data_IF_260805882873
#
_entry.id   IF_260805882873
#
_cell.length_a   1.000
_cell.length_b   1.000
_cell.length_c   1.000
_cell.angle_alpha   90.00
_cell.angle_beta   90.00
_cell.angle_gamma   90.00
#
_symmetry.space_group_name_H-M   'P 1'
#
loop_
_entity.id
_entity.type
_entity.pdbx_description
1 polymer ?
#
# COMPACT_ATOMS: atom_id res chain seq x y z
N UNK A 1 -14.53 24.36 31.65
CA UNK A 1 -14.61 23.04 30.74
C UNK A 1 -16.44 23.32 30.45
N UNK A 2 -16.58 23.31 28.96
CA UNK A 2 -17.84 22.72 28.04
C UNK A 2 -17.86 21.08 28.33
N UNK A 3 -19.03 20.55 29.30
CA UNK A 3 -19.41 19.14 29.45
C UNK A 3 -20.02 18.86 27.88
N UNK A 4 -19.22 18.41 27.25
CA UNK A 4 -19.70 17.75 25.83
C UNK A 4 -21.50 17.41 26.16
N UNK A 5 -22.35 17.12 25.32
CA UNK A 5 -23.59 16.56 25.50
C UNK A 5 -23.15 15.10 26.01
N UNK A 6 -23.62 14.62 26.96
CA UNK A 6 -23.40 13.37 27.47
C UNK A 6 -24.58 12.79 26.74
N UNK A 7 -25.47 13.18 25.53
CA UNK A 7 -26.66 12.52 25.49
C UNK A 7 -26.36 11.17 24.76
N UNK A 8 -27.28 9.82 25.37
CA UNK A 8 -27.01 8.63 25.27
C UNK A 8 -27.10 8.98 22.98
N UNK A 9 -27.66 9.10 22.39
CA UNK A 9 -27.91 9.59 21.17
C UNK A 9 -26.49 10.11 20.07
N UNK A 10 -26.04 10.77 21.34
CA UNK A 10 -24.61 11.50 20.58
C UNK A 10 -23.60 10.60 21.03
N UNK A 11 -23.43 9.65 22.00
CA UNK A 11 -22.80 8.86 22.49
C UNK A 11 -22.66 7.13 21.36
N UNK A 12 -23.84 7.39 20.96
CA UNK A 12 -24.18 5.90 19.83
C UNK A 12 -24.17 6.55 18.71
N UNK A 13 -24.17 7.76 18.02
CA UNK A 13 -23.53 8.15 17.50
C UNK A 13 -21.98 8.27 16.85
N UNK A 14 -21.67 9.23 18.16
CA UNK A 14 -20.05 9.26 17.66
C UNK A 14 -19.24 7.82 17.75
N UNK A 15 -19.78 6.80 18.39
CA UNK A 15 -19.19 5.53 18.48
C UNK A 15 -19.31 4.39 17.07
N UNK A 16 -20.87 4.64 17.05
CA UNK A 16 -21.16 4.52 15.22
C UNK A 16 -20.29 5.03 14.28
N UNK A 17 -20.11 6.56 14.04
CA UNK A 17 -18.93 7.27 13.26
C UNK A 17 -17.83 6.76 13.31
N UNK A 18 -17.31 6.22 14.89
CA UNK A 18 -15.99 6.30 15.01
C UNK A 18 -15.56 4.70 14.33
N UNK A 19 -16.44 3.95 14.42
CA UNK A 19 -16.23 2.01 14.13
C UNK A 19 -16.50 2.29 12.53
N UNK A 20 -17.37 2.90 11.72
CA UNK A 20 -17.48 3.04 10.41
C UNK A 20 -16.54 3.83 9.78
N UNK A 21 -15.26 5.00 10.35
CA UNK A 21 -14.63 5.46 9.87
C UNK A 21 -13.36 4.75 10.61
N UNK A 22 -13.30 4.00 11.24
CA UNK A 22 -12.15 2.70 11.84
C UNK A 22 -12.31 1.86 10.54
N UNK A 23 -13.58 1.06 10.27
CA UNK A 23 -13.49 0.06 8.90
C UNK A 23 -13.31 0.61 7.49
N UNK A 24 -13.71 1.50 7.59
CA UNK A 24 -13.18 2.43 6.06
C UNK A 24 -11.51 2.50 5.97
N UNK A 25 -10.70 3.05 7.55
CA UNK A 25 -9.25 2.89 6.85
C UNK A 25 -8.94 1.36 7.32
N UNK A 26 -8.89 0.74 8.36
CA UNK A 26 -8.54 -0.91 8.06
C UNK A 26 -9.02 -1.33 6.45
N UNK A 27 -10.46 -1.38 5.95
CA UNK A 27 -10.37 -1.39 4.39
C UNK A 27 -9.57 -0.93 3.31
N UNK A 28 -9.21 0.45 3.51
CA UNK A 28 -8.18 1.06 2.51
C UNK A 28 -6.92 0.83 2.88
N UNK A 29 -6.14 0.22 3.78
CA UNK A 29 -4.94 -0.08 4.59
C UNK A 29 -4.55 -1.68 4.02
N UNK A 30 -5.74 -2.89 4.31
CA UNK A 30 -5.47 -4.01 3.42
C UNK A 30 -5.61 -4.00 2.27
N UNK A 31 -6.20 -3.20 1.40
CA UNK A 31 -6.30 -3.26 0.11
C UNK A 31 -4.92 -2.42 -0.61
N UNK A 32 -4.94 -1.62 -0.11
CA UNK A 32 -2.93 -0.68 0.11
C UNK A 32 -2.03 -1.89 -0.04
N UNK A 33 -1.63 -2.59 0.82
CA UNK A 33 -1.18 -4.07 1.30
C UNK A 33 -1.68 -4.66 -0.04
N UNK A 34 -2.58 -5.22 -0.44
CA UNK A 34 -2.45 -6.18 -1.31
C UNK A 34 -2.44 -5.52 -2.93
N UNK A 35 -2.36 -4.22 -3.03
CA UNK A 35 -1.85 -3.80 -4.28
C UNK A 35 -0.23 -4.11 -4.25
N UNK A 36 0.33 -3.43 -3.08
CA UNK A 36 1.95 -3.57 -2.76
C UNK A 36 2.63 -4.43 -3.12
N UNK A 37 1.46 -5.53 -2.43
CA UNK A 37 2.19 -7.51 -2.66
C UNK A 37 1.90 -7.76 -4.58
N UNK A 38 1.11 -7.40 -4.87
CA UNK A 38 0.62 -7.75 -5.81
C UNK A 38 1.65 -7.09 -6.91
N UNK A 39 1.95 -5.89 -6.60
CA UNK A 39 3.24 -5.15 -7.52
C UNK A 39 4.67 -5.60 -7.48
N UNK A 40 4.97 -5.69 -6.47
CA UNK A 40 6.31 -6.67 -5.46
C UNK A 40 6.38 -7.68 -6.45
N UNK A 41 5.06 -8.86 -6.68
CA UNK A 41 5.17 -10.12 -7.61
C UNK A 41 5.41 -9.58 -8.78
N UNK A 42 4.54 -8.58 -9.73
CA UNK A 42 4.89 -8.49 -10.76
C UNK A 42 6.00 -8.21 -11.05
N UNK A 43 6.48 -7.05 -10.51
CA UNK A 43 7.98 -6.68 -10.79
C UNK A 43 9.22 -7.66 -10.40
N UNK A 44 9.21 -8.88 -9.53
CA UNK A 44 9.96 -9.50 -9.86
C UNK A 44 9.79 -10.74 -10.74
N UNK A 45 8.66 -11.09 -10.89
CA UNK A 45 8.30 -11.87 -11.92
C UNK A 45 9.15 -11.32 -13.29
N UNK A 46 8.85 -10.07 -13.58
CA UNK A 46 9.55 -9.13 -14.85
C UNK A 46 11.12 -9.59 -14.71
N UNK A 47 11.32 -9.38 -13.50
CA UNK A 47 13.14 -9.40 -13.19
C UNK A 47 13.33 -11.31 -13.95
N UNK A 48 12.29 -11.90 -13.65
CA UNK A 48 13.52 -13.15 -14.29
C UNK A 48 12.72 -13.60 -15.44
N UNK A 49 11.80 -13.06 -16.35
CA UNK A 49 11.55 -13.80 -17.29
C UNK A 49 12.68 -12.75 -18.11
N UNK A 50 13.76 -13.97 -18.99
CA UNK A 50 14.44 -13.14 -20.55
C UNK A 50 13.71 -11.72 -20.92
N UNK A 51 13.40 -11.65 -21.33
CA UNK A 51 12.09 -10.92 -22.15
C UNK A 51 11.67 -9.58 -20.98
N UNK A 52 11.89 -9.52 -19.64
CA UNK A 52 11.26 -8.87 -18.76
C UNK A 52 12.75 -8.09 -18.60
N UNK A 53 13.63 -8.69 -18.42
CA UNK A 53 14.78 -8.07 -18.20
C UNK A 53 15.31 -7.19 -19.55
N UNK A 54 15.01 -7.03 -20.36
CA UNK A 54 15.29 -5.86 -21.14
C UNK A 54 14.19 -5.06 -21.00
N UNK A 55 13.14 -5.36 -20.60
CA UNK A 55 12.07 -4.16 -20.13
C UNK A 55 12.85 -3.28 -18.83
N UNK A 56 12.80 -4.57 -18.46
CA UNK A 56 13.82 -3.61 -16.80
C UNK A 56 14.56 -2.67 -17.12
N UNK A 57 15.47 -3.02 -18.49
CA UNK A 57 16.52 -2.33 -18.28
C UNK A 57 16.24 -0.56 -19.15
N UNK A 58 15.53 -0.78 -19.92
CA UNK A 58 14.82 0.32 -20.84
C UNK A 58 13.98 0.87 -19.60
N UNK A 59 12.78 0.29 -18.70
CA UNK A 59 12.74 0.99 -17.27
C UNK A 59 13.75 1.99 -16.48
N UNK A 60 14.83 1.57 -16.07
CA UNK A 60 15.79 2.45 -15.23
C UNK A 60 16.34 3.04 -16.28
N UNK A 61 16.50 3.39 -17.90
CA UNK A 61 16.92 4.42 -18.40
C UNK A 61 15.70 5.55 -18.61
N UNK A 62 14.88 5.17 -18.46
CA UNK A 62 13.17 6.39 -18.52
C UNK A 62 13.11 6.74 -17.69
N UNK A 63 12.90 5.98 -16.10
CA UNK A 63 11.79 6.28 -15.48
C UNK A 63 13.29 5.43 -13.98
N UNK A 64 14.23 6.25 -13.69
CA UNK A 64 14.71 5.44 -12.94
C UNK A 64 14.56 5.50 -11.30
N UNK A 65 13.83 6.77 -11.01
CA UNK A 65 12.86 6.29 -9.85
C UNK A 65 11.87 5.58 -9.52
N UNK A 66 10.85 5.36 -10.64
CA UNK A 66 9.92 4.22 -10.87
C UNK A 66 10.73 2.98 -10.41
N UNK A 67 11.75 2.74 -11.16
CA UNK A 67 12.31 1.67 -10.60
C UNK A 67 12.94 1.12 -9.59
N UNK A 68 13.60 2.20 -8.70
CA UNK A 68 14.02 2.86 -7.59
C UNK A 68 12.62 2.61 -6.31
N UNK A 69 11.32 2.67 -6.94
CA UNK A 69 10.08 2.94 -5.96
C UNK A 69 9.87 1.30 -6.24
N UNK A 70 9.51 0.50 -7.18
CA UNK A 70 9.48 -1.01 -7.45
C UNK A 70 10.49 -1.21 -6.21
N UNK A 71 11.78 -1.13 -6.18
CA UNK A 71 12.73 -2.09 -5.53
C UNK A 71 12.84 -1.69 -4.11
N UNK A 72 12.06 -0.88 -3.58
CA UNK A 72 11.84 -0.53 -2.35
C UNK A 72 10.48 -1.41 -1.89
N UNK A 73 9.04 -1.69 -2.79
CA UNK A 73 8.19 -2.21 -2.52
C UNK A 73 8.69 -3.76 -2.66
N UNK A 74 9.56 -4.10 -3.15
CA UNK A 74 9.46 -5.43 -3.88
C UNK A 74 10.49 -5.86 -1.93
N UNK A 75 11.53 -5.14 -1.69
CA UNK A 75 11.92 -5.67 -0.50
C UNK A 75 11.32 -5.54 0.27
N UNK A 76 10.22 -4.50 0.96
CA UNK A 76 9.34 -4.25 1.98
C UNK A 76 8.31 -5.27 2.04
N UNK A 77 8.08 -5.81 0.73
CA UNK A 77 6.59 -6.63 0.37
C UNK A 77 7.27 -8.67 0.89
N UNK A 78 8.39 -8.51 0.07
CA UNK A 78 8.50 -9.76 -0.76
C UNK A 78 10.30 -10.72 0.46
N UNK A 79 11.02 -9.09 0.78
CA UNK A 79 12.08 -9.82 1.68
C UNK A 79 13.20 -9.93 0.53
N UNK A 80 13.01 -8.89 -0.70
CA UNK A 80 14.36 -9.13 -1.69
C UNK A 80 15.19 -8.54 -2.03
N UNK A 81 16.23 -9.03 -2.01
CA UNK A 81 17.29 -8.18 -1.68
C UNK A 81 18.13 -6.74 -2.76
N UNK A 82 18.32 -5.32 -2.08
CA UNK A 82 18.00 -4.19 -2.83
C UNK A 82 19.43 -4.28 -4.05
N UNK A 83 19.11 -4.72 -5.55
CA UNK A 83 20.04 -4.71 -6.52
C UNK A 83 20.73 -3.09 -6.64
#
# INVERSE_FOLDING_TARGET
MQDLPQSPEFKDGYQAGFSSGYESAKRFYVRRGDHAYTAAQQWQALREEPRGRRAVEVLTQLHPELVAALDKVAHHELGTALG
#
